data_IF_556017662512
#
_entry.id   IF_556017662512
#
_cell.length_a   1.000
_cell.length_b   1.000
_cell.length_c   1.000
_cell.angle_alpha   90.00
_cell.angle_beta   90.00
_cell.angle_gamma   90.00
#
_symmetry.space_group_name_H-M   'P 1'
#
loop_
_entity.id
_entity.type
_entity.pdbx_description
1 polymer ?
#
# COMPACT_ATOMS: atom_id res chain seq x y z
N UNK A 1 19.97 6.47 -13.85
CA UNK A 1 18.82 7.13 -14.19
C UNK A 1 17.75 5.57 -14.84
N UNK A 2 16.48 6.26 -15.27
CA UNK A 2 15.37 5.87 -15.29
C UNK A 2 14.09 5.60 -14.28
N UNK A 3 12.79 5.49 -15.19
CA UNK A 3 11.35 5.83 -14.58
C UNK A 3 10.77 5.15 -13.46
N UNK A 4 10.34 5.41 -12.65
CA UNK A 4 9.98 4.35 -11.45
C UNK A 4 9.35 2.88 -11.44
N UNK A 5 9.80 1.85 -10.90
CA UNK A 5 9.78 0.36 -10.95
C UNK A 5 10.89 -0.01 -12.39
N UNK A 6 12.35 0.86 -13.16
CA UNK A 6 13.07 0.49 -13.37
C UNK A 6 14.25 -0.27 -12.81
N UNK A 7 13.88 0.00 -11.62
CA UNK A 7 14.83 -1.10 -10.21
C UNK A 7 16.46 -0.05 -9.94
N UNK A 8 16.00 1.02 -10.34
CA UNK A 8 17.70 2.36 -10.18
C UNK A 8 17.81 2.16 -8.57
N UNK A 9 17.38 1.89 -7.44
CA UNK A 9 17.57 2.36 -6.10
C UNK A 9 18.73 0.80 -5.88
N UNK A 10 17.74 -0.70 -6.33
CA UNK A 10 18.31 -1.88 -6.09
C UNK A 10 19.90 -1.81 -6.95
N UNK A 11 19.65 -1.89 -8.12
CA UNK A 11 20.81 -1.43 -9.37
C UNK A 11 21.92 -0.80 -8.72
N UNK A 12 21.45 0.69 -8.08
CA UNK A 12 22.46 1.23 -8.14
C UNK A 12 23.57 1.34 -6.67
N UNK A 13 22.37 -0.06 -5.46
CA UNK A 13 23.32 -0.18 -4.46
C UNK A 13 24.43 -1.46 -4.76
N UNK A 14 23.59 -2.12 -6.01
CA UNK A 14 24.59 -3.30 -6.10
C UNK A 14 26.21 -2.76 -7.26
N UNK A 15 26.04 -1.51 -7.91
CA UNK A 15 26.89 -0.57 -8.25
C UNK A 15 28.14 -0.08 -8.07
N UNK A 16 27.20 0.24 -6.45
CA UNK A 16 27.56 0.81 -5.27
C UNK A 16 29.02 0.54 -4.63
N UNK A 17 28.06 -0.66 -4.15
CA UNK A 17 29.15 -2.13 -3.31
C UNK A 17 30.36 -2.94 -4.83
N UNK A 18 29.92 -3.17 -5.94
CA UNK A 18 30.78 -3.36 -6.86
C UNK A 18 32.09 -2.89 -7.16
N UNK A 19 31.86 -1.35 -6.86
CA UNK A 19 32.91 -0.33 -7.18
C UNK A 19 33.54 0.39 -5.93
N UNK A 20 32.81 0.28 -4.54
CA UNK A 20 33.66 0.67 -3.76
C UNK A 20 33.50 2.06 -3.52
N UNK A 21 31.99 2.37 -4.43
CA UNK A 21 31.64 3.86 -4.26
C UNK A 21 30.90 4.73 -2.78
N UNK A 22 30.67 5.51 -2.79
CA UNK A 22 29.08 6.21 -1.77
C UNK A 22 27.69 5.74 -2.61
N UNK A 23 26.93 5.04 -2.36
CA UNK A 23 25.69 5.13 -2.09
C UNK A 23 25.12 6.37 -2.01
N UNK A 24 23.97 7.06 -3.02
CA UNK A 24 23.39 8.62 -2.89
C UNK A 24 21.74 8.03 -3.14
N UNK A 25 20.84 8.02 -2.56
CA UNK A 25 19.40 7.87 -2.46
C UNK A 25 19.26 9.17 -3.02
N UNK A 26 18.50 9.79 -4.52
CA UNK A 26 18.27 10.89 -4.48
C UNK A 26 16.64 11.46 -4.09
N UNK A 27 15.99 10.61 -3.86
CA UNK A 27 14.87 10.55 -3.39
C UNK A 27 14.52 11.10 -1.88
N UNK A 28 16.11 11.00 -1.37
CA UNK A 28 16.15 10.97 0.30
C UNK A 28 16.58 12.93 0.27
N UNK A 29 16.73 13.64 -0.94
CA UNK A 29 16.92 14.88 -0.58
C UNK A 29 15.75 15.66 -1.26
N UNK A 30 14.36 15.24 -1.65
CA UNK A 30 13.26 15.96 -1.67
C UNK A 30 13.13 16.80 -0.53
N UNK A 31 12.54 18.23 -0.71
CA UNK A 31 11.66 19.11 0.24
C UNK A 31 10.86 18.27 0.58
N UNK A 32 10.10 18.51 1.90
CA UNK A 32 8.95 17.74 2.43
C UNK A 32 7.64 18.45 1.70
N UNK A 33 7.73 18.98 1.03
CA UNK A 33 6.40 19.98 0.21
C UNK A 33 6.45 18.89 -1.31
N UNK A 34 7.71 18.99 -1.83
CA UNK A 34 7.88 17.96 -2.91
C UNK A 34 7.25 16.23 -2.56
N UNK A 35 7.56 15.91 -1.59
CA UNK A 35 7.14 14.63 -1.06
C UNK A 35 5.58 14.79 -0.90
N UNK A 36 5.42 15.68 -0.43
CA UNK A 36 3.98 15.95 -0.16
C UNK A 36 3.01 15.67 -1.68
N UNK A 37 3.13 16.82 -2.46
CA UNK A 37 2.78 16.76 -4.03
C UNK A 37 3.28 15.37 -4.34
N UNK A 38 4.60 14.77 -4.30
CA UNK A 38 3.97 13.00 -4.91
C UNK A 38 3.50 11.99 -4.06
N UNK A 39 3.04 12.68 -2.71
CA UNK A 39 1.75 11.91 -1.93
C UNK A 39 0.82 11.71 -2.27
N UNK A 40 0.33 13.30 -3.18
CA UNK A 40 -1.31 13.34 -3.55
C UNK A 40 -1.43 13.19 -5.12
N UNK A 41 0.10 12.59 -5.08
CA UNK A 41 -0.25 12.32 -6.87
C UNK A 41 0.11 13.13 -7.70
N UNK A 42 0.21 14.54 -7.55
CA UNK A 42 0.64 15.62 -8.01
C UNK A 42 1.80 15.42 -8.41
N UNK A 43 1.97 15.60 -9.87
CA UNK A 43 3.28 15.40 -10.30
C UNK A 43 4.02 16.85 -10.32
N UNK A 44 5.51 16.83 -9.79
CA UNK A 44 6.41 18.18 -9.21
C UNK A 44 6.33 18.77 -10.60
N UNK A 45 6.26 20.39 -10.39
CA UNK A 45 6.65 21.01 -10.93
C UNK A 45 8.01 21.07 -12.30
N UNK A 46 8.67 21.61 -12.71
CA UNK A 46 10.18 22.32 -13.47
C UNK A 46 10.71 22.84 -12.24
N UNK A 47 10.02 23.58 -11.56
CA UNK A 47 10.65 24.60 -10.27
C UNK A 47 10.87 23.80 -9.53
N UNK A 48 9.78 22.87 -8.86
CA UNK A 48 10.46 21.99 -7.90
C UNK A 48 11.34 21.05 -7.68
N UNK A 49 11.88 21.00 -9.09
CA UNK A 49 13.17 19.89 -8.95
C UNK A 49 14.02 20.70 -8.95
N UNK A 50 14.53 22.07 -9.28
CA UNK A 50 15.45 22.60 -9.53
C UNK A 50 16.01 22.55 -8.28
N UNK A 51 15.29 22.90 -7.20
CA UNK A 51 16.08 23.09 -5.41
C UNK A 51 16.59 22.02 -5.03
N UNK A 52 15.56 20.69 -5.59
CA UNK A 52 15.54 19.15 -5.25
C UNK A 52 17.16 18.76 -6.03
N UNK A 53 17.53 19.09 -7.36
CA UNK A 53 18.82 18.96 -7.99
C UNK A 53 19.88 19.37 -7.45
N UNK A 54 20.04 20.93 -7.25
CA UNK A 54 20.83 21.79 -6.08
C UNK A 54 21.17 20.96 -5.18
N UNK A 55 20.32 20.80 -4.54
CA UNK A 55 20.71 19.36 -3.04
C UNK A 55 21.08 18.14 -3.54
N UNK A 56 21.20 17.59 -4.68
CA UNK A 56 21.67 16.51 -5.16
C UNK A 56 23.63 16.97 -5.49
N UNK A 57 23.91 18.00 -6.18
CA UNK A 57 24.90 18.72 -6.38
C UNK A 57 25.71 18.81 -5.09
N UNK A 58 25.40 19.24 -4.00
CA UNK A 58 25.87 19.56 -2.78
C UNK A 58 26.57 18.22 -2.36
N UNK A 59 25.63 17.39 -2.66
CA UNK A 59 25.79 16.07 -1.90
C UNK A 59 27.01 15.04 -2.91
N UNK A 60 27.01 15.11 -4.03
CA UNK A 60 27.87 14.79 -5.16
C UNK A 60 29.15 15.30 -5.20
N UNK A 61 29.37 16.78 -4.75
CA UNK A 61 30.51 17.47 -4.72
C UNK A 61 30.79 17.23 -3.31
N UNK A 62 30.33 16.61 -2.51
CA UNK A 62 31.13 16.58 -1.12
C UNK A 62 31.30 14.69 -1.45
N UNK A 63 31.27 14.16 -2.12
CA UNK A 63 31.67 13.18 -2.58
C UNK A 63 33.03 13.20 -2.99
N UNK A 64 33.19 14.13 -3.94
CA UNK A 64 34.23 14.20 -4.63
C UNK A 64 35.63 15.36 -3.97
N UNK A 65 34.64 15.92 -2.69
CA UNK A 65 35.83 16.53 -1.81
C UNK A 65 35.88 15.24 -0.86
N UNK A 66 35.82 14.16 -0.68
CA UNK A 66 36.15 13.63 0.31
C UNK A 66 37.09 12.56 -0.14
N UNK A 67 37.32 12.49 -1.62
CA UNK A 67 38.23 11.59 -2.85
C UNK A 67 37.61 10.44 -2.90
N UNK A 68 35.91 10.16 -2.57
CA UNK A 68 35.29 8.93 -2.86
C UNK A 68 34.52 9.03 -4.36
N UNK A 69 34.61 8.27 -5.17
CA UNK A 69 33.75 7.99 -6.25
C UNK A 69 32.27 7.80 -5.64
N UNK A 70 31.23 8.12 -6.32
CA UNK A 70 29.48 7.86 -5.80
C UNK A 70 29.11 7.24 -6.94
N UNK A 71 27.44 6.54 -6.42
CA UNK A 71 26.76 6.15 -7.18
C UNK A 71 25.48 7.05 -7.13
N UNK A 72 24.87 7.77 -7.98
CA UNK A 72 23.69 8.14 -7.49
C UNK A 72 21.86 7.70 -7.82
N UNK A 73 21.19 6.81 -7.47
CA UNK A 73 20.23 6.88 -7.93
C UNK A 73 19.29 8.04 -7.86
N UNK A 74 18.76 8.21 -9.17
CA UNK A 74 18.11 9.46 -9.66
C UNK A 74 17.57 9.33 -10.98
N UNK A 75 15.71 10.01 -10.98
CA UNK A 75 15.02 10.03 -12.08
C UNK A 75 15.91 10.24 -13.24
N UNK A 76 16.15 11.83 -12.90
CA UNK A 76 17.37 12.29 -14.28
C UNK A 76 16.36 12.40 -15.53
N UNK A 77 14.96 12.51 -15.45
CA UNK A 77 13.99 12.40 -17.10
C UNK A 77 14.61 13.31 -18.15
N UNK A 78 14.55 14.76 -17.73
CA UNK A 78 14.75 15.74 -18.86
C UNK A 78 16.61 15.94 -18.95
N UNK A 79 16.63 16.08 -20.24
CA UNK A 79 18.12 16.62 -20.61
C UNK A 79 18.87 17.73 -19.88
N UNK A 80 17.59 18.72 -19.40
CA UNK A 80 18.21 19.71 -18.88
C UNK A 80 18.86 19.86 -17.38
N UNK A 81 17.97 18.43 -17.04
CA UNK A 81 18.50 18.22 -15.67
C UNK A 81 19.72 17.24 -15.80
N UNK A 82 19.79 16.28 -16.24
CA UNK A 82 21.10 15.96 -16.71
C UNK A 82 22.13 16.78 -16.75
N UNK A 83 22.13 18.07 -17.54
CA UNK A 83 23.06 18.82 -18.09
C UNK A 83 23.48 20.16 -16.83
N UNK A 84 22.37 20.26 -16.08
CA UNK A 84 22.76 21.00 -14.60
C UNK A 84 23.75 19.92 -13.69
N UNK A 85 23.13 18.69 -13.97
CA UNK A 85 24.04 17.70 -13.08
C UNK A 85 25.40 17.39 -13.43
N UNK A 86 25.89 17.27 -15.18
CA UNK A 86 26.83 17.28 -15.90
C UNK A 86 27.75 18.74 -15.22
N UNK A 87 27.43 20.30 -15.61
CA UNK A 87 27.60 21.38 -15.42
C UNK A 87 28.83 21.30 -13.99
N UNK A 88 27.60 20.46 -13.14
CA UNK A 88 28.09 20.52 -11.65
C UNK A 88 29.44 19.03 -11.30
N UNK A 89 29.02 18.35 -12.09
CA UNK A 89 30.35 17.37 -12.07
C UNK A 89 31.05 17.23 -13.05
N UNK A 90 32.05 17.26 -13.56
CA UNK A 90 32.82 17.12 -15.01
C UNK A 90 33.12 15.40 -15.32
N UNK A 91 32.49 15.30 -15.90
CA UNK A 91 32.64 13.15 -16.10
C UNK A 91 31.95 12.82 -15.85
N UNK A 92 30.71 13.28 -15.37
CA UNK A 92 29.53 12.33 -14.76
C UNK A 92 28.96 11.50 -15.59
N UNK A 93 28.63 10.69 -15.48
CA UNK A 93 28.24 9.14 -16.50
C UNK A 93 26.56 8.75 -16.19
N UNK A 94 25.94 8.82 -16.76
CA UNK A 94 24.50 8.19 -16.43
C UNK A 94 24.53 6.78 -17.34
N UNK A 95 23.66 5.82 -16.43
CA UNK A 95 23.48 4.75 -16.72
C UNK A 95 21.96 4.97 -16.81
N UNK A 96 21.23 4.44 -17.97
CA UNK A 96 19.74 4.71 -18.04
C UNK A 96 19.50 3.46 -18.24
N UNK A 97 18.61 3.30 -17.12
CA UNK A 97 17.53 1.71 -17.33
C UNK A 97 16.50 1.98 -18.22
N UNK A 98 16.72 1.46 -19.07
CA UNK A 98 15.27 1.58 -20.19
C UNK A 98 14.52 0.19 -19.77
N UNK A 99 13.51 0.71 -19.79
CA UNK A 99 12.12 -0.39 -19.52
C UNK A 99 11.03 -0.23 -20.03
N UNK A 100 10.02 -1.04 -20.59
CA UNK A 100 8.63 -0.79 -21.16
C UNK A 100 8.30 -0.34 -20.65
N UNK A 101 6.52 0.64 -20.67
CA UNK A 101 5.48 0.86 -19.71
C UNK A 101 5.00 -0.30 -18.92
N UNK A 102 4.81 -1.05 -19.91
CA UNK A 102 4.11 -2.36 -19.23
C UNK A 102 4.65 -3.26 -17.84
N UNK A 103 5.77 -3.23 -18.26
CA UNK A 103 6.89 -4.11 -17.17
C UNK A 103 6.58 -2.83 -15.83
N UNK A 104 7.38 -1.35 -16.43
CA UNK A 104 6.94 -0.62 -15.20
C UNK A 104 6.08 -0.49 -14.32
N UNK A 105 4.73 -0.34 -14.97
CA UNK A 105 3.28 -0.63 -14.08
C UNK A 105 3.66 -1.81 -13.23
N UNK A 106 3.53 -3.15 -13.97
CA UNK A 106 3.85 -4.45 -13.77
C UNK A 106 4.71 -4.42 -12.07
N UNK A 107 5.76 -3.98 -12.24
CA UNK A 107 6.70 -3.84 -10.93
C UNK A 107 6.50 -2.79 -10.06
N UNK A 108 5.57 -1.49 -10.26
CA UNK A 108 5.55 -0.62 -9.41
C UNK A 108 3.68 -1.95 -8.50
N UNK A 109 3.22 -1.78 -9.35
CA UNK A 109 1.70 -2.40 -8.70
C UNK A 109 2.51 -3.71 -8.11
N UNK A 110 3.46 -4.92 -8.18
CA UNK A 110 3.45 -5.90 -7.34
C UNK A 110 4.54 -5.37 -5.89
N UNK A 111 4.68 -4.01 -5.90
CA UNK A 111 4.96 -4.08 -4.06
C UNK A 111 4.45 -3.89 -3.37
N UNK A 112 4.50 -4.60 -2.03
CA UNK A 112 4.27 -4.29 -1.20
C UNK A 112 4.72 -3.35 0.01
N UNK A 113 3.52 -2.06 0.51
CA UNK A 113 4.66 -1.00 1.19
C UNK A 113 4.83 -0.12 0.72
N UNK A 114 5.03 0.10 -0.26
CA UNK A 114 5.30 1.66 -1.15
C UNK A 114 4.01 2.11 -2.23
N UNK A 115 3.15 2.17 -2.20
CA UNK A 115 2.00 1.97 -2.87
C UNK A 115 2.28 4.01 -3.83
N UNK A 116 3.13 3.66 -4.99
CA UNK A 116 3.38 4.94 -5.73
C UNK A 116 2.14 4.80 -6.48
N UNK A 117 1.05 5.87 -6.47
CA UNK A 117 0.28 5.54 -7.91
C UNK A 117 0.94 5.49 -9.45
N UNK A 118 -0.27 4.35 -9.72
CA UNK A 118 0.06 4.56 -11.09
C UNK A 118 0.10 5.88 -12.33
N UNK A 119 -0.38 6.66 -11.81
CA UNK A 119 -0.77 8.00 -12.32
C UNK A 119 0.43 8.81 -12.27
N UNK A 120 1.67 8.23 -11.85
CA UNK A 120 2.98 8.61 -11.75
C UNK A 120 3.91 7.94 -12.31
N UNK A 121 3.71 6.99 -12.72
CA UNK A 121 4.49 5.94 -14.08
C UNK A 121 3.65 6.93 -15.53
N UNK A 122 2.53 7.07 -15.80
CA UNK A 122 2.15 7.67 -16.65
C UNK A 122 3.28 8.98 -16.72
N UNK A 123 3.25 9.96 -15.59
CA UNK A 123 3.54 11.21 -15.65
C UNK A 123 5.49 11.19 -16.02
N UNK A 124 6.10 9.82 -15.44
CA UNK A 124 7.44 9.72 -15.56
C UNK A 124 7.67 9.38 -16.97
N UNK A 125 6.68 8.68 -18.12
CA UNK A 125 7.03 8.37 -19.16
C UNK A 125 6.72 9.28 -19.99
N UNK A 126 5.69 10.12 -19.55
CA UNK A 126 5.22 11.60 -20.49
C UNK A 126 6.72 12.51 -20.00
N UNK A 127 7.13 12.86 -19.14
CA UNK A 127 8.45 13.48 -18.66
C UNK A 127 9.88 13.03 -19.51
N UNK A 128 9.70 11.89 -19.54
CA UNK A 128 11.02 11.22 -19.86
C UNK A 128 11.56 11.79 -21.83
N UNK A 129 12.33 12.66 -21.19
CA UNK A 129 12.99 12.72 -22.78
C UNK A 129 14.59 11.60 -22.40
N UNK A 130 14.86 10.43 -23.67
CA UNK A 130 15.38 9.67 -23.91
C UNK A 130 16.69 9.77 -24.24
N UNK A 131 17.37 9.65 -23.26
CA UNK A 131 19.33 10.12 -23.14
C UNK A 131 20.10 9.06 -24.00
N UNK A 132 19.42 8.89 -25.04
CA UNK A 132 20.26 7.68 -26.28
C UNK A 132 21.03 8.81 -26.89
N UNK A 133 22.35 8.55 -26.79
CA UNK A 133 23.26 9.49 -28.10
C UNK A 133 23.24 10.81 -27.29
N UNK A 134 23.40 11.16 -25.89
CA UNK A 134 24.02 11.43 -25.34
C UNK A 134 25.33 11.33 -24.72
N UNK A 135 26.46 12.35 -24.57
CA UNK A 135 27.69 12.20 -24.11
C UNK A 135 27.61 11.30 -22.57
N UNK A 136 28.63 10.22 -22.23
CA UNK A 136 28.52 9.48 -21.34
C UNK A 136 27.55 9.10 -21.15
N UNK A 137 26.70 8.69 -21.53
CA UNK A 137 25.29 7.72 -21.44
C UNK A 137 25.26 6.17 -22.01
N UNK A 138 25.02 5.23 -20.86
CA UNK A 138 24.98 4.05 -21.42
C UNK A 138 23.52 3.76 -20.82
N UNK A 139 22.83 3.20 -22.16
CA UNK A 139 21.51 2.46 -22.18
C UNK A 139 21.30 0.99 -21.82
N UNK A 140 20.97 1.03 -20.51
CA UNK A 140 21.00 -0.65 -20.56
C UNK A 140 19.65 -1.09 -20.43
N UNK A 141 19.28 -2.43 -20.65
CA UNK A 141 17.81 -3.04 -20.87
C UNK A 141 17.62 -3.49 -19.43
N UNK A 142 16.44 -3.34 -18.53
CA UNK A 142 16.67 -3.53 -17.60
C UNK A 142 15.20 -4.39 -17.47
N UNK A 143 14.67 -5.16 -18.41
CA UNK A 143 14.18 -6.26 -18.47
C UNK A 143 14.93 -7.73 -17.94
N UNK A 144 16.52 -7.33 -18.10
CA UNK A 144 17.13 -8.59 -18.28
C UNK A 144 17.28 -8.68 -16.53
N UNK A 145 18.15 -9.69 -16.72
CA UNK A 145 18.03 -10.02 -14.85
C UNK A 145 19.46 -9.03 -14.52
N UNK A 146 19.08 -9.34 -13.08
CA UNK A 146 19.98 -8.15 -12.33
C UNK A 146 21.43 -8.33 -12.60
N UNK A 147 21.99 -9.44 -12.50
CA UNK A 147 23.49 -9.75 -12.50
C UNK A 147 23.91 -9.38 -13.80
N UNK A 148 23.23 -9.25 -14.87
CA UNK A 148 23.61 -8.94 -16.78
C UNK A 148 23.48 -7.46 -16.71
N UNK A 149 22.41 -6.50 -16.21
CA UNK A 149 22.61 -5.20 -15.78
C UNK A 149 23.63 -4.28 -14.73
N UNK A 150 23.94 -5.47 -13.76
CA UNK A 150 24.74 -4.71 -12.91
C UNK A 150 26.00 -4.89 -13.54
N UNK A 151 27.03 -6.34 -14.29
CA UNK A 151 27.65 -6.64 -14.99
C UNK A 151 27.97 -5.41 -16.15
N UNK A 152 26.89 -5.31 -16.83
CA UNK A 152 27.18 -4.32 -18.50
C UNK A 152 27.53 -2.93 -17.60
N UNK A 153 26.96 -2.35 -16.26
CA UNK A 153 27.10 -1.01 -16.04
C UNK A 153 28.48 -1.06 -14.89
N UNK A 154 28.70 -1.79 -14.52
CA UNK A 154 30.09 -1.77 -13.78
C UNK A 154 31.56 -2.47 -14.86
N UNK A 155 31.29 -3.42 -15.97
CA UNK A 155 32.34 -2.89 -17.13
C UNK A 155 32.38 -2.03 -18.10
N UNK A 156 31.26 -1.65 -18.06
CA UNK A 156 31.28 -0.02 -18.93
C UNK A 156 32.25 0.82 -17.83
N UNK A 157 31.82 1.29 -16.93
CA UNK A 157 32.45 1.95 -15.92
C UNK A 157 33.81 2.21 -15.67
N UNK A 158 34.43 0.77 -15.72
CA UNK A 158 36.00 0.05 -16.49
C UNK A 158 36.49 0.80 -16.91
N UNK A 159 35.99 0.60 -18.36
CA UNK A 159 36.53 0.27 -19.46
C UNK A 159 36.25 1.95 -20.00
N UNK A 160 35.55 2.83 -19.88
CA UNK A 160 35.42 4.43 -20.03
C UNK A 160 35.89 4.89 -19.30
N UNK A 161 37.18 4.90 -18.35
CA UNK A 161 38.11 5.82 -18.25
C UNK A 161 37.45 6.95 -16.87
N UNK A 162 36.54 6.35 -16.17
CA UNK A 162 36.36 7.20 -15.34
C UNK A 162 36.73 6.68 -13.38
N UNK A 163 37.75 5.84 -13.36
CA UNK A 163 38.28 5.15 -12.60
C UNK A 163 39.97 6.09 -12.37
N UNK A 164 40.07 6.89 -12.92
CA UNK A 164 41.25 7.71 -12.40
C UNK A 164 41.91 8.74 -11.55
N UNK A 165 40.58 8.12 -10.73
CA UNK A 165 40.89 8.54 -8.80
C UNK A 165 41.57 6.95 -8.34
N UNK A 166 43.16 6.96 -7.64
CA UNK A 166 43.11 5.95 -7.21
C UNK A 166 43.49 4.42 -7.13
N UNK A 167 43.70 3.83 -8.07
CA UNK A 167 44.74 3.00 -8.16
C UNK A 167 46.03 2.97 -7.72
N UNK A 168 46.15 2.58 -6.30
CA UNK A 168 47.10 2.74 -4.67
C UNK A 168 46.28 2.66 -3.48
N UNK A 169 46.09 1.40 -3.48
CA UNK A 169 47.58 0.15 -3.20
C UNK A 169 46.75 -1.42 -3.32
N UNK A 170 46.89 -2.49 -4.19
CA UNK A 170 46.82 -3.98 -3.53
C UNK A 170 47.61 -4.55 -2.93
N UNK A 171 47.20 -4.67 -1.55
CA UNK A 171 48.29 -5.71 -0.77
C UNK A 171 47.43 -6.82 0.27
N UNK A 172 47.46 -7.60 -0.48
CA UNK A 172 47.29 -9.05 0.36
C UNK A 172 46.02 -9.84 0.09
N UNK A 173 46.44 -10.77 -0.72
CA UNK A 173 45.36 -12.49 -0.98
C UNK A 173 45.77 -12.71 0.44
N UNK A 174 44.43 -13.68 1.11
CA UNK A 174 44.22 -15.28 1.60
C UNK A 174 43.31 -15.28 1.76
N UNK A 175 42.91 -16.71 1.63
CA UNK A 175 41.28 -17.38 1.37
C UNK A 175 41.31 -18.10 3.15
N UNK A 176 40.31 -17.77 3.56
CA UNK A 176 39.67 -18.72 4.90
C UNK A 176 38.94 -19.54 4.72
N UNK A 177 39.34 -20.83 4.73
CA UNK A 177 38.82 -22.38 4.68
C UNK A 177 38.59 -22.34 5.84
N UNK A 178 37.55 -23.45 6.44
CA UNK A 178 36.20 -24.18 6.96
C UNK A 178 37.11 -24.67 8.39
N UNK A 179 35.86 -24.63 8.90
CA UNK A 179 36.24 -25.86 10.37
C UNK A 179 36.47 -25.14 11.89
N UNK A 180 35.53 -25.24 13.02
CA UNK A 180 35.70 -26.94 13.86
C UNK A 180 34.48 -26.72 14.88
N UNK A 181 34.10 -27.25 15.27
CA UNK A 181 33.22 -28.14 16.39
C UNK A 181 34.06 -28.08 17.95
N UNK A 182 33.11 -27.09 18.89
CA UNK A 182 32.75 -27.98 20.18
C UNK A 182 31.12 -27.84 20.62
N UNK A 183 30.42 -28.57 21.06
CA UNK A 183 31.16 -29.53 21.61
C UNK A 183 30.71 -29.32 23.84
N UNK A 184 29.41 -30.76 23.83
CA UNK A 184 28.90 -30.81 25.20
C UNK A 184 27.23 -30.38 25.19
N UNK A 185 26.43 -31.68 25.31
CA UNK A 185 26.05 -32.26 25.94
C UNK A 185 25.63 -32.00 27.73
N UNK A 186 24.45 -31.82 27.61
CA UNK A 186 23.44 -32.25 28.64
C UNK A 186 22.21 -32.92 28.50
N UNK A 187 22.40 -34.49 28.99
CA UNK A 187 21.07 -35.24 28.76
C UNK A 187 20.53 -35.33 30.60
N UNK A 188 19.06 -35.79 30.20
CA UNK A 188 18.47 -35.65 31.15
C UNK A 188 17.10 -36.59 30.74
N UNK A 189 16.92 -37.78 30.80
CA UNK A 189 16.07 -38.76 30.83
C UNK A 189 15.16 -38.39 32.51
N UNK A 190 13.98 -38.98 32.67
CA UNK A 190 13.13 -39.55 32.28
C UNK A 190 12.09 -39.82 32.78
N UNK A 191 10.57 -39.63 32.72
CA UNK A 191 9.89 -40.79 33.46
C UNK A 191 8.34 -40.70 32.67
N UNK A 192 7.28 -41.69 32.71
CA UNK A 192 6.38 -41.93 31.97
C UNK A 192 5.16 -42.43 32.92
N UNK A 193 3.92 -41.54 32.56
CA UNK A 193 2.72 -42.19 32.83
C UNK A 193 2.03 -41.88 34.05
N UNK A 194 0.40 -42.16 34.43
CA UNK A 194 -0.17 -41.88 33.30
C UNK A 194 -1.52 -40.98 33.27
N UNK A 195 -2.55 -40.91 32.10
CA UNK A 195 -4.29 -40.90 32.77
C UNK A 195 -4.76 -40.30 33.25
N UNK A 196 -5.67 -39.41 33.13
CA UNK A 196 -7.24 -39.47 33.85
C UNK A 196 -8.14 -38.58 32.20
N UNK A 197 -9.22 -39.04 32.15
CA UNK A 197 -10.30 -38.33 31.56
C UNK A 197 -11.12 -37.51 32.23
N UNK A 198 -11.11 -36.50 31.32
CA UNK A 198 -12.93 -35.58 31.85
C UNK A 198 -13.58 -35.68 30.50
N UNK A 199 -14.83 -36.46 30.38
CA UNK A 199 -15.96 -35.93 28.93
C UNK A 199 -16.23 -34.53 29.33
N UNK A 200 -16.08 -34.08 28.16
CA UNK A 200 -16.66 -32.83 28.05
C UNK A 200 -17.47 -32.66 26.57
N UNK A 201 -18.86 -32.68 26.89
CA UNK A 201 -19.88 -33.31 25.82
C UNK A 201 -19.77 -31.82 24.82
N UNK A 202 -20.09 -32.60 23.59
CA UNK A 202 -20.33 -31.92 22.40
C UNK A 202 -21.36 -30.58 22.21
N UNK A 203 -21.24 -29.26 22.94
CA UNK A 203 -22.32 -28.30 22.76
C UNK A 203 -22.11 -28.08 21.32
N UNK A 204 -23.55 -28.02 20.46
CA UNK A 204 -23.38 -27.32 19.35
C UNK A 204 -23.21 -25.65 19.21
N UNK A 205 -22.98 -25.28 18.38
CA UNK A 205 -22.19 -24.14 18.10
C UNK A 205 -23.75 -23.28 17.48
N UNK A 206 -24.00 -22.65 18.89
CA UNK A 206 -25.20 -21.68 18.38
C UNK A 206 -24.27 -20.22 18.01
N UNK A 207 -25.06 -19.58 16.72
CA UNK A 207 -24.31 -18.88 15.77
C UNK A 207 -24.70 -17.24 16.83
N UNK A 208 -23.69 -16.71 16.86
CA UNK A 208 -23.29 -15.67 17.31
C UNK A 208 -24.65 -14.60 17.91
N UNK A 209 -24.61 -14.91 19.12
CA UNK A 209 -25.76 -13.98 19.78
C UNK A 209 -25.66 -12.47 20.02
N UNK A 210 -26.61 -11.57 18.91
CA UNK A 210 -26.60 -10.45 18.61
C UNK A 210 -26.44 -9.57 20.04
N UNK A 211 -25.38 -8.18 20.10
CA UNK A 211 -25.47 -7.67 21.19
C UNK A 211 -26.39 -6.89 21.41
N UNK A 212 -27.10 -6.23 20.42
CA UNK A 212 -28.00 -5.31 20.25
C UNK A 212 -28.79 -5.60 19.64
N UNK A 213 -30.23 -5.01 19.96
CA UNK A 213 -31.81 -5.13 19.40
C UNK A 213 -32.15 -4.66 18.15
N UNK A 214 -31.76 -5.02 16.92
CA UNK A 214 -32.18 -4.43 15.00
C UNK A 214 -33.05 -3.63 15.08
N UNK A 215 -32.49 -2.33 14.30
CA UNK A 215 -32.79 -1.42 14.27
C UNK A 215 -34.59 -1.41 14.20
N UNK A 216 -34.83 -2.15 12.82
CA UNK A 216 -36.32 -2.50 12.19
C UNK A 216 -36.10 -3.88 12.27
N UNK A 217 -37.32 -4.05 12.34
CA UNK A 217 -38.10 -5.56 12.83
C UNK A 217 -38.92 -5.74 11.29
N UNK A 218 -39.03 -7.10 10.72
CA UNK A 218 -40.16 -7.11 9.72
C UNK A 218 -39.41 -8.33 8.73
N UNK A 219 -40.50 -9.11 7.89
CA UNK A 219 -39.90 -10.24 6.90
C UNK A 219 -39.23 -9.19 5.83
N UNK A 220 -38.93 -8.53 5.14
CA UNK A 220 -38.39 -7.37 4.49
C UNK A 220 -36.59 -7.20 4.77
N UNK A 221 -36.92 -7.03 6.26
CA UNK A 221 -34.90 -7.26 7.19
C UNK A 221 -34.76 -8.32 7.49
N UNK A 222 -35.65 -9.28 7.35
CA UNK A 222 -34.59 -10.27 7.37
C UNK A 222 -34.18 -10.87 6.18
N UNK A 223 -34.92 -10.89 5.00
CA UNK A 223 -35.05 -10.49 3.63
C UNK A 223 -33.42 -10.32 2.81
N UNK A 224 -33.34 -8.94 3.30
CA UNK A 224 -32.11 -8.63 3.05
C UNK A 224 -31.13 -8.68 3.66
N UNK A 225 -31.18 -9.19 5.64
CA UNK A 225 -29.55 -10.25 5.44
C UNK A 225 -29.09 -11.43 4.89
N UNK A 226 -30.36 -12.03 4.52
CA UNK A 226 -30.04 -13.55 3.90
C UNK A 226 -29.41 -13.38 2.33
N UNK A 227 -29.84 -11.81 1.72
CA UNK A 227 -29.07 -11.79 0.87
C UNK A 227 -28.03 -11.29 0.75
N UNK A 228 -27.59 -9.67 1.84
CA UNK A 228 -26.16 -9.81 2.42
C UNK A 228 -25.51 -10.37 2.73
N UNK A 229 -25.32 -11.01 3.74
CA UNK A 229 -24.90 -12.71 4.16
C UNK A 229 -24.58 -13.71 2.98
N UNK A 230 -25.30 -13.93 1.95
CA UNK A 230 -25.12 -14.95 0.94
C UNK A 230 -24.11 -14.26 -0.05
N UNK A 231 -24.53 -12.68 -0.35
CA UNK A 231 -23.65 -12.33 -1.10
C UNK A 231 -22.14 -11.67 -0.47
N UNK A 232 -21.93 -11.99 0.93
CA UNK A 232 -20.74 -11.83 1.72
C UNK A 232 -19.94 -13.08 1.11
N UNK A 233 -20.74 -14.41 1.79
CA UNK A 233 -20.27 -15.77 1.48
C UNK A 233 -19.94 -16.19 0.13
N UNK A 234 -20.82 -15.51 -1.08
CA UNK A 234 -20.51 -15.66 -2.45
C UNK A 234 -19.04 -14.87 -3.27
N UNK A 235 -19.00 -13.65 -2.45
CA UNK A 235 -17.48 -13.06 -2.40
C UNK A 235 -16.90 -13.56 -1.87
N UNK A 236 -16.70 -14.22 -0.57
CA UNK A 236 -15.43 -14.64 0.02
C UNK A 236 -15.19 -16.18 -0.58
N UNK A 237 -16.09 -16.84 -1.39
CA UNK A 237 -16.12 -18.17 -1.86
C UNK A 237 -15.29 -17.84 -3.31
N UNK A 238 -15.64 -16.73 -4.22
CA UNK A 238 -15.02 -16.17 -5.25
C UNK A 238 -13.58 -15.84 -5.11
N UNK A 239 -13.44 -15.41 -3.48
CA UNK A 239 -12.08 -14.70 -3.43
C UNK A 239 -11.51 -15.77 -3.35
N UNK A 240 -11.36 -16.74 -2.66
CA UNK A 240 -10.61 -18.18 -1.75
C UNK A 240 -10.35 -18.74 -3.71
N UNK A 241 -11.62 -18.77 -4.24
CA UNK A 241 -11.33 -19.37 -5.48
C UNK A 241 -10.34 -19.22 -6.45
N UNK A 242 -10.31 -17.69 -6.62
CA UNK A 242 -9.62 -16.93 -7.32
C UNK A 242 -7.72 -16.89 -6.78
N UNK A 243 -7.83 -16.45 -5.34
CA UNK A 243 -6.32 -16.46 -4.84
C UNK A 243 -6.49 -18.29 -4.99
N UNK A 244 -6.53 -19.13 -4.62
CA UNK A 244 -6.14 -20.64 -4.56
C UNK A 244 -5.66 -20.89 -6.09
N UNK A 245 -6.65 -20.58 -7.13
CA UNK A 245 -6.24 -20.86 -8.74
C UNK A 245 -5.01 -20.34 -8.94
N UNK A 246 -4.67 -19.03 -8.43
CA UNK A 246 -3.59 -17.97 -8.77
C UNK A 246 -2.63 -18.68 -7.96
N UNK A 247 -2.56 -19.35 -6.77
CA UNK A 247 -1.25 -20.21 -5.91
C UNK A 247 -0.91 -21.47 -6.90
N UNK A 248 -2.27 -22.24 -7.19
CA UNK A 248 -1.93 -23.33 -8.05
C UNK A 248 -1.04 -23.01 -9.34
N UNK A 249 -2.00 -22.11 -9.64
CA UNK A 249 -0.95 -21.89 -11.67
C UNK A 249 0.44 -21.36 -11.63
N UNK A 250 0.47 -20.74 -10.48
CA UNK A 250 1.98 -20.04 -9.95
C UNK A 250 3.33 -21.02 -9.91
N UNK A 251 2.73 -22.05 -8.58
CA UNK A 251 3.49 -23.42 -8.37
C UNK A 251 3.60 -24.77 -9.21
N UNK A 252 2.65 -24.56 -9.23
CA UNK A 252 2.37 -26.25 -10.16
C UNK A 252 3.15 -26.56 -11.81
N UNK A 253 2.14 -24.86 -12.34
CA UNK A 253 2.62 -24.88 -13.78
C UNK A 253 3.54 -23.59 -14.08
N UNK A 254 4.08 -23.08 -13.14
CA UNK A 254 5.08 -22.08 -13.38
C UNK A 254 4.79 -20.62 -14.30
N UNK A 255 2.98 -21.03 -14.16
CA UNK A 255 2.33 -19.40 -14.88
C UNK A 255 1.75 -18.54 -13.69
N UNK A 256 2.35 -17.78 -13.75
CA UNK A 256 1.14 -16.75 -12.69
C UNK A 256 0.15 -15.74 -13.12
N UNK A 257 -1.41 -15.71 -12.90
CA UNK A 257 -2.00 -15.08 -13.66
C UNK A 257 -2.58 -13.57 -12.38
N UNK A 258 -1.57 -12.80 -13.20
CA UNK A 258 -1.88 -11.38 -12.20
C UNK A 258 -3.55 -10.69 -12.28
N UNK A 259 -4.20 -10.77 -12.63
CA UNK A 259 -5.45 -10.52 -12.77
C UNK A 259 -6.50 -11.21 -11.78
N UNK A 260 -5.64 -12.24 -10.95
CA UNK A 260 -6.11 -12.92 -9.97
C UNK A 260 -6.37 -12.10 -8.45
N UNK A 261 -5.09 -10.70 -8.82
CA UNK A 261 -4.68 -10.07 -7.82
C UNK A 261 -5.65 -8.92 -7.43
N UNK A 262 -6.31 -8.55 -8.64
CA UNK A 262 -7.38 -7.55 -9.07
C UNK A 262 -8.40 -7.90 -8.44
N UNK A 263 -9.02 -9.08 -9.04
CA UNK A 263 -10.29 -9.73 -8.81
C UNK A 263 -10.21 -10.03 -7.59
N UNK A 264 -9.64 -10.51 -6.91
CA UNK A 264 -9.57 -10.53 -5.03
C UNK A 264 -9.72 -9.11 -4.51
N UNK A 265 -9.03 -8.33 -4.63
CA UNK A 265 -8.85 -7.11 -4.42
C UNK A 265 -10.48 -6.17 -4.85
N UNK A 266 -11.54 -6.65 -5.52
CA UNK A 266 -12.32 -6.24 -6.40
C UNK A 266 -13.63 -6.72 -5.72
N UNK A 267 -13.56 -8.19 -5.14
CA UNK A 267 -14.58 -8.29 -4.55
C UNK A 267 -14.21 -8.15 -3.16
N UNK A 268 -12.87 -7.68 -2.13
CA UNK A 268 -12.35 -7.42 -0.95
C UNK A 268 -13.85 -6.61 -0.66
N UNK A 269 -13.17 -5.13 -1.50
CA UNK A 269 -13.98 -3.95 -1.82
C UNK A 269 -15.37 -3.91 -1.85
N UNK A 270 -15.64 -4.81 -2.38
CA UNK A 270 -17.38 -5.58 -2.37
C UNK A 270 -17.62 -5.35 -0.89
N UNK A 271 -16.86 -7.05 -0.58
CA UNK A 271 -16.97 -7.44 0.93
C UNK A 271 -17.06 -6.50 2.15
N UNK A 272 -16.01 -5.75 1.96
CA UNK A 272 -15.96 -4.67 2.60
C UNK A 272 -17.55 -4.00 2.91
N UNK A 273 -18.25 -3.50 1.98
CA UNK A 273 -18.92 -2.46 2.08
C UNK A 273 -20.03 -3.17 2.27
N UNK A 274 -20.39 -4.40 1.73
CA UNK A 274 -21.83 -4.73 2.15
C UNK A 274 -21.44 -5.39 3.79
N UNK A 275 -20.38 -5.75 3.88
CA UNK A 275 -20.48 -6.06 5.54
C UNK A 275 -20.64 -4.56 6.27
N UNK A 276 -20.36 -3.45 5.94
CA UNK A 276 -20.67 -2.05 6.12
C UNK A 276 -22.49 -2.49 6.07
N UNK A 277 -22.73 -2.22 5.14
CA UNK A 277 -24.15 -2.47 4.75
C UNK A 277 -24.98 -3.70 6.23
N UNK A 278 -24.15 -4.96 6.29
CA UNK A 278 -24.68 -5.33 7.24
C UNK A 278 -24.88 -5.03 8.64
N UNK A 279 -23.90 -4.71 8.99
CA UNK A 279 -23.24 -4.15 10.53
C UNK A 279 -23.91 -2.88 11.18
N UNK A 280 -24.52 -1.96 10.01
CA UNK A 280 -25.17 -0.61 10.14
C UNK A 280 -26.45 -1.04 10.80
N UNK A 281 -27.09 -2.51 10.41
CA UNK A 281 -28.17 -2.66 11.03
C UNK A 281 -28.35 -3.19 11.88
N UNK A 282 -26.91 -4.31 12.31
CA UNK A 282 -26.91 -4.97 14.04
C UNK A 282 -26.37 -3.80 15.11
N UNK A 283 -26.62 -2.48 14.65
CA UNK A 283 -26.07 -1.35 15.21
C UNK A 283 -24.42 -1.20 16.55
N UNK A 284 -23.47 -2.08 15.47
CA UNK A 284 -22.70 -2.37 15.90
C UNK A 284 -21.51 -1.01 15.59
N UNK A 285 -21.74 -0.48 14.49
CA UNK A 285 -21.33 1.22 14.53
C UNK A 285 -21.11 1.68 15.73
N UNK A 286 -19.83 1.19 16.58
CA UNK A 286 -19.84 1.54 17.85
C UNK A 286 -20.00 3.28 18.32
N UNK A 287 -20.84 2.91 19.22
CA UNK A 287 -21.08 4.04 20.03
C UNK A 287 -20.53 3.97 21.38
N UNK A 288 -19.42 4.98 21.69
CA UNK A 288 -19.20 5.31 22.99
C UNK A 288 -19.85 5.82 23.99
N UNK A 289 -20.84 4.46 24.81
CA UNK A 289 -21.55 4.62 25.46
C UNK A 289 -21.07 5.02 27.14
N UNK A 290 -19.70 4.41 27.42
CA UNK A 290 -19.40 4.50 28.65
C UNK A 290 -18.62 6.55 29.39
N UNK A 291 -18.68 7.45 27.95
CA UNK A 291 -18.59 8.35 28.39
C UNK A 291 -19.74 9.24 28.36
N UNK A 292 -20.66 8.89 27.21
CA UNK A 292 -21.87 9.61 27.25
C UNK A 292 -23.08 9.35 28.08
N UNK A 293 -23.03 8.56 28.85
CA UNK A 293 -23.96 7.87 30.18
C UNK A 293 -23.21 8.53 31.17
N UNK A 294 -22.13 9.62 31.17
CA UNK A 294 -22.04 10.37 32.15
C UNK A 294 -22.64 11.57 32.10
N UNK A 295 -23.10 12.47 31.27
CA UNK A 295 -23.55 13.40 30.80
C UNK A 295 -25.23 13.30 30.69
N UNK A 296 -25.50 14.84 31.85
CA UNK A 296 -26.86 14.95 31.75
C UNK A 296 -27.74 14.70 30.66
N UNK A 297 -29.07 14.57 30.52
CA UNK A 297 -29.86 14.48 29.27
C UNK A 297 -30.08 14.99 28.19
N UNK A 298 -29.77 16.53 28.33
CA UNK A 298 -30.07 17.43 27.37
C UNK A 298 -28.83 17.61 27.11
N UNK A 299 -27.82 17.15 27.13
CA UNK A 299 -26.37 17.50 26.41
C UNK A 299 -25.80 16.59 26.07
N UNK A 300 -26.64 15.17 26.53
CA UNK A 300 -25.81 13.46 25.69
C UNK A 300 -27.14 13.67 24.08
N UNK A 301 -28.41 14.67 24.65
CA UNK A 301 -29.19 14.34 23.05
C UNK A 301 -28.04 15.43 22.05
N UNK A 302 -27.48 16.88 22.69
CA UNK A 302 -26.53 17.38 21.67
C UNK A 302 -25.98 16.81 21.19
N UNK A 303 -25.27 15.81 21.95
CA UNK A 303 -23.59 14.83 21.65
C UNK A 303 -23.96 14.55 20.89
N UNK A 304 -24.88 13.63 20.85
CA UNK A 304 -25.47 12.54 19.75
C UNK A 304 -25.95 13.30 18.88
N UNK A 305 -26.71 14.31 18.53
CA UNK A 305 -27.11 14.74 17.68
C UNK A 305 -25.64 15.29 16.31
N UNK A 306 -24.82 16.08 17.08
CA UNK A 306 -23.59 16.61 16.24
C UNK A 306 -22.88 15.11 15.90
N UNK A 307 -23.07 14.30 16.49
CA UNK A 307 -21.86 12.87 16.29
C UNK A 307 -22.62 12.67 14.98
N UNK A 308 -24.36 12.47 14.77
CA UNK A 308 -24.57 12.01 13.91
C UNK A 308 -25.13 13.00 12.57
N UNK A 309 -24.89 14.32 12.53
CA UNK A 309 -25.04 15.50 11.54
C UNK A 309 -23.52 15.34 10.88
N UNK A 310 -22.49 15.09 12.07
CA UNK A 310 -21.14 14.84 11.31
C UNK A 310 -20.79 13.42 10.36
N UNK A 311 -21.40 12.42 10.62
CA UNK A 311 -21.69 11.08 10.30
C UNK A 311 -21.98 11.55 8.97
N UNK A 312 -23.61 11.65 8.60
CA UNK A 312 -24.08 12.20 7.61
C UNK A 312 -23.40 12.78 6.95
N UNK A 313 -22.70 14.47 6.99
CA UNK A 313 -22.17 15.23 6.33
C UNK A 313 -20.85 14.60 5.45
N UNK A 314 -20.19 13.65 6.73
CA UNK A 314 -19.18 12.67 6.03
C UNK A 314 -19.40 12.01 4.87
N UNK A 315 -20.62 11.02 5.50
CA UNK A 315 -21.05 10.05 4.52
C UNK A 315 -21.56 10.70 2.85
N UNK A 316 -22.39 11.84 3.40
CA UNK A 316 -22.63 12.59 2.01
C UNK A 316 -21.65 12.89 1.39
N UNK A 317 -20.64 13.25 1.66
CA UNK A 317 -19.06 14.09 1.12
C UNK A 317 -18.66 12.95 0.39
N UNK A 318 -18.20 11.54 1.04
CA UNK A 318 -17.71 10.25 0.92
C UNK A 318 -19.23 9.82 -1.04
N UNK A 319 -20.00 9.54 -0.43
CA UNK A 319 -21.02 9.22 -1.78
C UNK A 319 -21.02 10.28 -2.84
N UNK A 320 -20.78 11.62 -2.64
CA UNK A 320 -20.80 12.49 -3.74
C UNK A 320 -19.18 12.19 -4.47
N UNK A 321 -18.38 12.00 -3.68
CA UNK A 321 -16.92 11.62 -4.13
C UNK A 321 -16.49 10.48 -4.88
N UNK A 322 -17.66 9.58 -4.23
CA UNK A 322 -17.68 7.94 -5.01
C UNK A 322 -18.33 8.30 -6.32
N UNK A 323 -19.38 9.11 -6.53
CA UNK A 323 -20.58 9.74 -7.51
C UNK A 323 -19.39 10.13 -8.60
N UNK A 324 -18.28 10.99 -8.16
CA UNK A 324 -17.48 11.79 -9.11
C UNK A 324 -16.67 10.42 -9.49
N UNK A 325 -15.98 9.84 -8.86
CA UNK A 325 -15.12 9.04 -9.26
C UNK A 325 -15.82 7.67 -10.23
N UNK A 326 -17.16 7.24 -9.80
CA UNK A 326 -17.66 6.31 -10.87
C UNK A 326 -17.92 6.93 -12.10
N UNK A 327 -18.34 8.04 -12.56
CA UNK A 327 -18.54 8.56 -13.98
C UNK A 327 -17.72 8.50 -14.37
N UNK A 328 -16.24 9.20 -14.11
CA UNK A 328 -15.02 8.84 -14.54
C UNK A 328 -14.68 7.71 -14.87
N UNK A 329 -14.62 6.80 -13.99
CA UNK A 329 -14.06 4.93 -13.83
C UNK A 329 -15.32 4.06 -14.87
N UNK A 330 -16.42 4.32 -15.30
CA UNK A 330 -16.52 4.24 -16.81
C UNK A 330 -16.09 4.10 -17.73
N UNK A 331 -15.22 4.94 -18.12
CA UNK A 331 -14.46 5.31 -19.35
C UNK A 331 -13.37 4.60 -19.05
N UNK A 332 -12.38 4.57 -17.94
CA UNK A 332 -11.21 4.18 -17.41
C UNK A 332 -11.24 2.38 -17.04
N UNK A 333 -10.44 1.79 -17.72
CA UNK A 333 -10.35 -0.14 -17.60
C UNK A 333 -9.60 -0.50 -16.31
N UNK A 334 -9.70 -1.46 -15.53
CA UNK A 334 -8.69 -2.21 -15.13
C UNK A 334 -7.28 -2.69 -15.76
N UNK A 335 -6.21 -2.36 -15.96
CA UNK A 335 -4.98 -2.92 -16.58
C UNK A 335 -4.62 -3.91 -17.02
N UNK A 336 -5.22 -5.19 -15.84
CA UNK A 336 -4.97 -6.55 -16.35
C UNK A 336 -6.14 -7.61 -16.85
N UNK A 337 -7.33 -6.90 -16.20
CA UNK A 337 -8.77 -7.80 -16.45
C UNK A 337 -9.45 -6.98 -17.07
N UNK A 338 -9.28 -5.77 -17.29
CA UNK A 338 -9.93 -5.10 -18.07
C UNK A 338 -11.33 -4.27 -17.46
N UNK A 339 -11.87 -4.74 -16.74
CA UNK A 339 -13.28 -4.03 -16.44
C UNK A 339 -12.96 -2.61 -15.86
N UNK A 340 -14.23 -2.11 -15.92
CA UNK A 340 -14.35 -0.52 -15.72
C UNK A 340 -14.17 -0.30 -14.23
N UNK A 341 -13.12 0.47 -14.01
CA UNK A 341 -12.75 0.99 -12.45
C UNK A 341 -14.42 1.29 -11.69
N UNK A 342 -15.39 1.69 -12.33
CA UNK A 342 -16.62 2.67 -11.52
C UNK A 342 -17.16 0.79 -10.82
N UNK A 343 -16.74 -0.05 -11.59
CA UNK A 343 -17.61 -1.15 -10.43
C UNK A 343 -16.69 -1.63 -9.26
N UNK A 344 -15.25 -1.17 -8.96
CA UNK A 344 -15.05 -0.78 -7.94
C UNK A 344 -15.89 0.53 -6.76
N UNK A 345 -16.11 1.01 -7.33
CA UNK A 345 -16.84 2.49 -6.93
C UNK A 345 -18.42 2.19 -6.53
N UNK A 346 -18.87 1.41 -7.47
CA UNK A 346 -20.27 1.27 -7.58
C UNK A 346 -20.91 0.95 -5.80
N UNK A 347 -20.44 -0.44 -5.02
CA UNK A 347 -20.69 -0.32 -3.26
C UNK A 347 -20.02 0.60 -2.45
N UNK A 348 -19.12 0.88 -3.10
CA UNK A 348 -18.63 2.53 -1.75
C UNK A 348 -19.97 3.34 -2.14
N UNK A 349 -20.27 4.15 -3.16
CA UNK A 349 -21.24 4.93 -3.72
C UNK A 349 -22.99 4.85 -2.67
N UNK A 350 -23.00 3.17 -3.25
CA UNK A 350 -24.16 2.65 -2.38
C UNK A 350 -24.34 2.83 -1.05
N UNK A 351 -23.01 1.88 -0.37
CA UNK A 351 -22.92 2.14 1.13
C UNK A 351 -23.00 3.59 1.85
N UNK A 352 -22.47 4.59 1.16
CA UNK A 352 -22.01 5.22 1.59
C UNK A 352 -23.31 6.20 1.86
N UNK A 353 -24.16 6.32 0.32
CA UNK A 353 -25.77 7.08 0.72
C UNK A 353 -26.55 6.21 1.75
N UNK A 354 -26.52 4.94 1.55
CA UNK A 354 -27.54 4.61 3.35
C UNK A 354 -26.93 4.69 4.34
N UNK A 355 -25.69 4.90 4.71
CA UNK A 355 -25.15 5.69 5.90
C UNK A 355 -25.52 7.05 6.30
N UNK A 356 -25.49 8.17 5.01
CA UNK A 356 -25.98 9.26 5.27
C UNK A 356 -27.75 9.29 5.44
N UNK A 357 -28.51 8.31 4.87
CA UNK A 357 -29.66 8.41 5.21
C UNK A 357 -30.07 8.14 6.50
N UNK A 358 -29.47 6.52 6.85
CA UNK A 358 -29.35 6.03 8.09
C UNK A 358 -29.21 7.14 9.08
N UNK A 359 -28.32 8.15 9.05
CA UNK A 359 -27.66 8.47 10.12
C UNK A 359 -28.57 9.76 10.29
N UNK A 360 -29.16 10.13 9.05
CA UNK A 360 -30.27 11.28 9.75
C UNK A 360 -31.63 10.92 9.78
N UNK A 361 -31.92 9.33 10.23
CA UNK A 361 -32.72 8.88 10.32
C UNK A 361 -32.67 8.86 12.01
N UNK A 362 -31.89 8.58 12.39
CA UNK A 362 -30.98 8.24 13.67
C UNK A 362 -31.20 10.03 14.21
N UNK A 363 -30.32 10.71 13.85
CA UNK A 363 -30.59 12.12 14.30
C UNK A 363 -32.07 12.71 14.19
N UNK A 364 -33.12 12.08 13.45
CA UNK A 364 -34.78 12.30 13.42
C UNK A 364 -34.69 11.57 15.09
N UNK A 365 -34.63 10.24 15.36
CA UNK A 365 -34.76 9.76 16.35
C UNK A 365 -34.10 9.95 17.55
N UNK A 366 -33.32 9.89 17.73
CA UNK A 366 -32.49 11.10 19.04
C UNK A 366 -33.40 11.82 19.56
N UNK A 367 -34.46 12.80 18.73
CA UNK A 367 -35.16 13.98 19.43
C UNK A 367 -36.85 13.41 19.36
N UNK A 368 -37.28 12.19 18.76
CA UNK A 368 -38.38 11.87 18.81
C UNK A 368 -38.42 10.06 19.63
N UNK A 369 -37.68 9.46 20.59
CA UNK A 369 -37.18 8.87 21.90
C UNK A 369 -38.16 9.51 22.70
N UNK A 370 -38.56 9.40 23.56
CA UNK A 370 -39.50 9.83 24.75
C UNK A 370 -37.88 9.02 25.77
N UNK A 371 -37.97 9.60 26.71
CA UNK A 371 -37.00 9.45 27.91
C UNK A 371 -37.79 8.33 28.33
N UNK A 372 -36.73 6.68 28.58
CA UNK A 372 -37.13 5.69 28.87
C UNK A 372 -37.78 6.37 30.59
N UNK A 373 -38.64 5.29 30.88
CA UNK A 373 -39.68 5.68 32.34
C UNK A 373 -38.45 5.10 33.66
N UNK A 374 -38.52 5.78 34.49
CA UNK A 374 -37.55 5.67 35.09
C UNK A 374 -38.02 4.17 35.67
N UNK A 375 -37.24 2.68 35.44
CA UNK A 375 -37.64 1.66 35.84
C UNK A 375 -37.45 1.78 37.63
N UNK A 376 -38.99 2.10 38.04
CA UNK A 376 -39.23 1.62 39.89
C UNK A 376 -37.98 0.54 40.37
N UNK A 377 -37.12 1.37 40.94
CA UNK A 377 -36.16 0.07 41.76
C UNK A 377 -37.21 -0.45 42.48
N UNK A 378 -37.83 -1.68 42.42
CA UNK A 378 -38.00 -2.23 43.42
C UNK A 378 -37.59 -2.71 44.32
N UNK A 379 -37.91 -1.44 45.85
CA UNK A 379 -37.20 -2.15 46.73
C UNK A 379 -37.33 -3.48 47.37
N UNK A 380 -36.48 -4.21 47.31
CA UNK A 380 -36.50 -5.49 48.14
C UNK A 380 -35.63 -5.14 49.17
N UNK A 381 -36.44 -4.33 50.06
CA UNK A 381 -35.87 -4.36 51.53
C UNK A 381 -35.51 -5.76 52.07
N UNK A 382 -34.70 -6.62 52.43
CA UNK A 382 -34.65 -7.86 52.90
C UNK A 382 -34.70 -7.51 54.84
N UNK A 383 -35.78 -7.50 55.47
CA UNK A 383 -35.93 -7.72 56.81
C UNK A 383 -35.66 -9.28 56.73
#
# INVERSE_FOLDING_TARGET
MGVSGSGKTETSHAVADALGFRHIEADHFHPEENVAHMRAGTPLSDADRVEWLQRLVIEMQRAIDDDVGFVLACSALKRRYRDLLRDAVPGLCFAHLSIDYDTAIQRVGGRAGHFMPISLVDSQFATLESPAGEPHVLVVDASQPREQVLNEITRWMKQDGGLAINAKEDLSAAPLDSANKRGGAHGGQRSSEPANMVDSQDVEPKGAELTTQPIYGGKFAQGFDRITDWLMAALLAFMVIVVFSSVVLRYAFGTGWTGAEELSRLAFVWLVFVGVASSMRRGELMAFSMIRDRFPHLLRRLVDSVSWIMVAVASALAAMGGWNQMQFGWTINSPVVGYPLAVAMVPVAASMVALAVLALIQLVNVWRRQPPLPIAEANVTAD
#
